data_IF_914152057428
#
_entry.id   IF_914152057428
#
_cell.length_a   1.000
_cell.length_b   1.000
_cell.length_c   1.000
_cell.angle_alpha   90.00
_cell.angle_beta   90.00
_cell.angle_gamma   90.00
#
_symmetry.space_group_name_H-M   'P 1'
#
loop_
_entity.id
_entity.type
_entity.pdbx_description
1 polymer ?
#
# COMPACT_ATOMS: atom_id res chain seq x y z
N UNK A 1 24.87 -13.27 -6.84
CA UNK A 1 23.57 -13.74 -6.27
C UNK A 1 22.04 -12.81 -6.47
N UNK A 2 21.24 -13.63 -6.97
CA UNK A 2 20.33 -12.66 -6.87
C UNK A 2 19.12 -13.20 -5.92
N UNK A 3 18.38 -12.60 -5.73
CA UNK A 3 17.15 -12.53 -4.84
C UNK A 3 16.36 -13.64 -4.70
N UNK A 4 16.27 -14.22 -6.47
CA UNK A 4 15.20 -15.35 -6.28
C UNK A 4 15.99 -16.60 -5.71
N UNK A 5 17.30 -16.71 -6.49
CA UNK A 5 18.28 -18.28 -5.87
C UNK A 5 18.07 -18.35 -4.48
N UNK A 6 18.24 -17.71 -4.02
CA UNK A 6 17.43 -17.49 -2.23
C UNK A 6 16.48 -18.29 -1.65
N UNK A 7 15.28 -18.46 -2.77
CA UNK A 7 14.25 -19.06 -2.59
C UNK A 7 13.91 -20.35 -3.32
N UNK A 8 13.58 -21.25 -2.73
CA UNK A 8 13.10 -22.26 -3.58
C UNK A 8 11.83 -22.93 -2.44
N UNK A 9 11.04 -23.35 -3.96
CA UNK A 9 9.28 -23.54 -3.85
C UNK A 9 9.70 -25.54 -3.78
N UNK A 10 9.17 -25.97 -2.40
CA UNK A 10 9.60 -27.25 -2.03
C UNK A 10 7.67 -28.10 -1.84
N UNK A 11 7.66 -29.26 -2.83
CA UNK A 11 6.81 -30.09 -2.22
C UNK A 11 6.21 -31.24 -1.32
N UNK A 12 5.88 -30.95 -0.12
CA UNK A 12 5.37 -31.82 0.77
C UNK A 12 5.40 -31.51 2.16
N UNK A 13 5.48 -32.07 3.21
CA UNK A 13 5.32 -31.49 4.62
C UNK A 13 6.52 -31.25 5.15
N UNK A 14 5.74 -30.05 5.85
CA UNK A 14 7.04 -29.13 6.51
C UNK A 14 8.31 -29.99 7.51
N UNK A 15 7.81 -30.61 8.11
CA UNK A 15 8.38 -31.70 9.57
C UNK A 15 9.46 -32.32 8.74
N UNK A 16 9.34 -32.93 7.21
CA UNK A 16 10.02 -33.76 6.50
C UNK A 16 10.99 -32.34 5.53
N UNK A 17 10.64 -31.81 5.45
CA UNK A 17 11.43 -30.47 4.62
C UNK A 17 12.65 -30.36 5.52
N UNK A 18 12.28 -29.96 6.76
CA UNK A 18 13.53 -29.34 7.50
C UNK A 18 14.50 -30.12 8.05
N UNK A 19 14.31 -31.44 7.97
CA UNK A 19 14.89 -32.93 8.50
C UNK A 19 15.86 -33.15 7.07
N UNK A 20 15.01 -33.10 5.79
CA UNK A 20 15.85 -33.22 4.83
C UNK A 20 16.87 -32.56 4.19
N UNK A 21 16.84 -31.08 4.82
CA UNK A 21 17.54 -29.18 4.39
C UNK A 21 18.34 -29.01 4.94
N UNK A 22 18.26 -29.31 6.36
CA UNK A 22 19.01 -28.92 7.41
C UNK A 22 18.61 -27.68 8.00
N UNK A 23 17.25 -27.48 8.25
CA UNK A 23 17.14 -25.52 8.03
C UNK A 23 16.71 -25.58 9.62
N UNK A 24 17.36 -24.42 10.38
CA UNK A 24 17.41 -23.62 11.39
C UNK A 24 16.39 -23.37 12.24
N UNK A 25 15.75 -22.72 11.03
CA UNK A 25 14.10 -22.58 11.69
C UNK A 25 12.54 -22.63 10.68
N UNK A 26 12.11 -23.36 11.47
CA UNK A 26 10.21 -23.81 11.24
C UNK A 26 9.54 -22.53 11.38
N UNK A 27 8.79 -22.39 10.43
CA UNK A 27 7.35 -21.25 10.23
C UNK A 27 6.34 -22.17 10.86
N UNK A 28 5.48 -21.90 11.98
CA UNK A 28 4.20 -22.60 11.92
C UNK A 28 3.08 -21.48 12.20
N UNK A 29 2.45 -21.78 11.11
CA UNK A 29 0.75 -21.11 10.35
C UNK A 29 -0.61 -21.77 11.57
N UNK A 30 0.03 -20.86 12.94
CA UNK A 30 -0.62 -20.93 14.11
C UNK A 30 -1.74 -20.32 14.32
N UNK A 31 -2.38 -20.31 15.31
CA UNK A 31 -3.81 -19.78 16.34
C UNK A 31 -2.93 -19.04 16.96
N UNK A 32 -4.14 -17.81 17.23
CA UNK A 32 -3.56 -16.75 18.34
C UNK A 32 -3.33 -17.49 19.21
N UNK A 33 -3.69 -18.68 19.80
CA UNK A 33 -3.39 -19.26 21.23
C UNK A 33 -2.00 -19.60 21.11
N UNK A 34 -1.28 -20.07 20.17
CA UNK A 34 -0.49 -20.89 20.14
C UNK A 34 -0.39 -22.10 20.92
N UNK A 35 -1.28 -22.71 21.22
CA UNK A 35 -1.80 -23.95 21.71
C UNK A 35 -2.07 -25.16 20.91
N UNK A 36 -1.61 -25.41 19.57
CA UNK A 36 -1.58 -25.86 18.66
C UNK A 36 -2.59 -26.44 17.90
N UNK A 37 -3.01 -26.98 16.57
CA UNK A 37 -3.95 -27.20 15.98
C UNK A 37 -4.06 -28.24 15.14
N UNK A 38 -4.89 -28.20 13.87
CA UNK A 38 -4.63 -28.86 12.95
C UNK A 38 -3.84 -28.58 11.29
N UNK A 39 -3.55 -29.50 10.88
CA UNK A 39 -2.79 -28.88 9.61
C UNK A 39 -1.13 -28.47 9.73
N UNK A 40 -0.59 -27.29 9.20
CA UNK A 40 1.13 -27.56 9.38
C UNK A 40 1.18 -27.17 11.04
N UNK A 41 0.47 -26.68 11.61
CA UNK A 41 0.35 -25.75 13.32
C UNK A 41 0.50 -27.91 13.95
N UNK A 42 -0.77 -28.37 13.66
CA UNK A 42 -0.68 -29.62 14.92
C UNK A 42 0.33 -30.80 14.56
N UNK A 43 0.83 -30.82 13.05
CA UNK A 43 2.03 -31.48 12.28
C UNK A 43 3.44 -31.11 12.98
N UNK A 44 3.53 -29.95 13.38
CA UNK A 44 4.94 -29.05 14.21
C UNK A 44 4.84 -30.00 15.77
N UNK A 45 3.19 -29.37 16.33
CA UNK A 45 3.52 -30.06 17.80
C UNK A 45 3.55 -30.98 17.41
N UNK A 46 3.06 -32.00 16.95
CA UNK A 46 3.09 -33.83 17.28
C UNK A 46 4.42 -34.08 16.84
N UNK A 47 5.32 -33.32 15.71
CA UNK A 47 6.57 -34.07 15.52
C UNK A 47 7.43 -33.21 16.76
N UNK A 48 7.33 -32.47 17.36
CA UNK A 48 8.44 -32.13 18.49
C UNK A 48 7.68 -33.32 19.59
N UNK A 49 6.71 -33.28 19.83
CA UNK A 49 5.89 -34.02 21.44
C UNK A 49 6.84 -35.50 20.94
N UNK A 50 6.79 -36.10 19.46
CA UNK A 50 6.90 -37.83 19.41
C UNK A 50 8.91 -37.21 19.51
N UNK A 51 9.54 -36.12 19.09
CA UNK A 51 10.75 -36.70 19.42
C UNK A 51 11.79 -36.26 20.71
N UNK A 52 10.25 -36.13 21.30
CA UNK A 52 10.71 -35.37 23.06
C UNK A 52 10.05 -36.58 24.23
N UNK A 53 9.51 -37.71 23.18
CA UNK A 53 8.76 -38.68 23.60
C UNK A 53 7.61 -38.71 24.97
N UNK A 54 7.37 -36.90 24.41
CA UNK A 54 6.03 -36.98 25.71
C UNK A 54 4.65 -35.97 24.75
N UNK A 55 3.69 -36.09 24.90
CA UNK A 55 2.53 -35.57 24.48
C UNK A 55 2.38 -34.68 24.98
N UNK A 56 2.09 -33.19 24.17
CA UNK A 56 1.79 -32.08 24.64
C UNK A 56 3.04 -31.33 25.47
N UNK A 57 4.20 -31.75 25.09
CA UNK A 57 5.32 -31.61 25.70
C UNK A 57 5.87 -30.01 25.30
N UNK A 58 5.16 -29.86 23.29
CA UNK A 58 5.74 -28.26 22.73
C UNK A 58 4.80 -27.83 23.75
N UNK A 59 3.17 -27.94 23.86
CA UNK A 59 2.32 -26.88 24.40
C UNK A 59 3.23 -25.98 25.63
N UNK A 60 3.30 -27.59 26.34
CA UNK A 60 3.89 -26.87 28.03
C UNK A 60 5.04 -26.09 27.43
N UNK A 61 5.84 -26.16 26.88
CA UNK A 61 7.39 -25.35 26.87
C UNK A 61 6.78 -24.15 26.45
N UNK A 62 5.80 -24.14 25.32
CA UNK A 62 5.64 -22.51 25.04
C UNK A 62 4.80 -21.90 26.39
N UNK A 63 4.41 -21.96 26.60
CA UNK A 63 3.43 -22.32 27.83
C UNK A 63 4.93 -21.32 28.72
N UNK A 64 5.70 -22.29 29.13
CA UNK A 64 6.59 -22.39 30.14
C UNK A 64 7.63 -20.40 29.55
N UNK A 65 8.23 -20.85 28.21
CA UNK A 65 8.72 -19.89 27.85
C UNK A 65 7.79 -18.32 27.50
N UNK A 66 6.56 -18.39 27.28
CA UNK A 66 5.95 -17.12 26.73
C UNK A 66 5.58 -16.61 28.61
N UNK A 67 4.85 -17.43 28.99
CA UNK A 67 3.67 -16.75 30.18
C UNK A 67 4.71 -16.77 31.66
N UNK A 68 5.50 -17.26 31.38
CA UNK A 68 6.81 -17.58 32.57
C UNK A 68 6.61 -17.89 33.63
N UNK A 69 6.04 -17.08 35.13
CA UNK A 69 5.53 -17.42 36.62
C UNK A 69 4.19 -17.07 36.44
N UNK A 70 3.74 -16.41 35.43
CA UNK A 70 1.97 -15.91 35.29
C UNK A 70 1.22 -16.89 34.02
N UNK A 71 1.61 -18.55 34.52
CA UNK A 71 0.61 -19.16 33.07
C UNK A 71 -0.62 -18.58 32.92
N UNK A 72 -0.84 -18.79 32.00
CA UNK A 72 -2.10 -18.72 31.24
C UNK A 72 -3.15 -19.62 30.98
N UNK A 73 -4.24 -19.51 30.46
CA UNK A 73 -5.43 -20.28 30.17
C UNK A 73 -4.81 -20.64 28.31
N UNK A 74 -5.40 -21.72 28.20
CA UNK A 74 -4.90 -22.31 27.09
C UNK A 74 -5.62 -21.47 25.59
N UNK A 75 -6.83 -20.93 26.18
CA UNK A 75 -7.51 -19.73 25.53
C UNK A 75 -6.91 -18.44 25.34
N UNK A 76 -5.83 -18.13 26.22
CA UNK A 76 -5.11 -16.91 26.09
C UNK A 76 -4.58 -16.81 25.00
N UNK A 77 -5.01 -15.39 24.29
CA UNK A 77 -3.94 -15.05 23.34
C UNK A 77 -2.76 -14.42 23.31
N UNK A 78 -1.68 -15.52 23.18
CA UNK A 78 -0.33 -15.25 23.10
C UNK A 78 -0.29 -13.97 22.01
N UNK A 79 -0.09 -14.51 21.03
CA UNK A 79 -0.40 -13.74 19.58
C UNK A 79 -1.27 -12.94 19.12
N UNK A 80 -0.80 -11.61 18.51
CA UNK A 80 -2.27 -10.95 17.61
C UNK A 80 -1.72 -11.05 16.08
N UNK A 81 -2.87 -11.02 15.54
CA UNK A 81 -2.88 -11.36 14.04
C UNK A 81 -2.15 -10.50 13.34
N UNK A 82 -1.33 -10.66 12.27
CA UNK A 82 -0.10 -10.21 11.54
C UNK A 82 1.22 -9.97 12.48
N UNK A 83 1.39 -11.02 13.91
CA UNK A 83 2.81 -10.99 14.10
C UNK A 83 3.03 -12.65 13.86
N UNK A 84 4.26 -12.61 14.29
CA UNK A 84 5.08 -13.87 14.95
C UNK A 84 5.72 -13.30 16.18
N UNK A 85 5.99 -14.80 16.76
CA UNK A 85 6.84 -15.28 17.98
C UNK A 85 7.55 -16.45 18.32
N UNK A 86 8.57 -16.08 18.16
CA UNK A 86 9.60 -17.00 18.58
C UNK A 86 9.53 -18.31 19.68
N UNK A 87 9.74 -19.63 19.25
CA UNK A 87 10.10 -20.60 20.53
C UNK A 87 11.20 -21.47 20.00
N UNK A 88 11.61 -21.98 21.28
CA UNK A 88 13.03 -22.83 20.74
C UNK A 88 12.27 -24.04 20.32
N UNK A 89 12.94 -24.41 18.71
CA UNK A 89 12.34 -25.79 18.13
C UNK A 89 12.65 -26.66 18.73
N UNK A 90 13.46 -27.62 20.07
CA UNK A 90 14.02 -28.17 20.43
C UNK A 90 14.88 -29.19 19.94
N UNK A 91 14.35 -30.50 19.55
CA UNK A 91 14.88 -31.40 18.81
C UNK A 91 14.74 -31.43 17.22
N UNK A 92 14.05 -31.25 17.07
CA UNK A 92 13.07 -30.34 15.54
C UNK A 92 14.11 -29.73 14.92
N UNK A 93 14.36 -28.42 15.37
CA UNK A 93 15.42 -26.83 14.52
C UNK A 93 15.51 -26.63 15.95
N UNK A 94 16.39 -25.34 15.19
CA UNK A 94 16.52 -24.48 16.56
C UNK A 94 15.66 -23.82 17.16
N UNK A 95 15.00 -23.04 16.14
CA UNK A 95 14.19 -22.38 16.62
C UNK A 95 12.57 -22.49 15.91
N UNK A 96 11.29 -22.04 16.55
CA UNK A 96 9.95 -22.64 15.58
C UNK A 96 9.39 -21.17 16.01
N UNK A 97 9.09 -20.33 14.66
CA UNK A 97 8.54 -18.98 14.36
C UNK A 97 6.83 -19.49 14.86
N UNK A 98 5.99 -19.39 15.07
CA UNK A 98 4.56 -19.16 15.57
C UNK A 98 4.50 -18.09 14.33
N UNK A 99 3.93 -17.94 13.64
CA UNK A 99 3.09 -17.02 12.70
C UNK A 99 1.36 -16.81 12.60
N UNK A 100 0.62 -15.82 13.01
CA UNK A 100 -0.34 -15.52 13.35
C UNK A 100 -1.18 -14.84 11.96
N UNK A 101 -1.90 -15.63 10.70
CA UNK A 101 -2.51 -14.95 9.69
C UNK A 101 -3.99 -14.37 10.17
N UNK A 102 -3.97 -13.86 9.29
CA UNK A 102 -5.38 -13.29 9.74
C UNK A 102 -6.27 -14.70 8.56
N UNK A 103 -7.44 -14.54 9.16
CA UNK A 103 -8.89 -15.02 8.21
C UNK A 103 -9.21 -14.36 6.98
N UNK A 104 -9.73 -15.00 5.83
CA UNK A 104 -10.44 -14.63 5.35
C UNK A 104 -11.77 -13.81 5.14
N UNK A 105 -11.24 -12.50 5.34
CA UNK A 105 -12.79 -11.66 5.04
C UNK A 105 -13.52 -11.32 3.89
N UNK A 106 -13.06 -12.01 2.64
CA UNK A 106 -13.33 -11.99 1.40
C UNK A 106 -14.69 -12.72 1.34
N UNK A 107 -15.58 -12.59 0.31
CA UNK A 107 -16.99 -13.55 -0.29
C UNK A 107 -16.45 -15.05 -0.72
N UNK A 108 -16.01 -15.96 -0.41
CA UNK A 108 -15.73 -17.03 -1.27
C UNK A 108 -16.55 -17.62 -2.19
N UNK A 109 -18.03 -16.93 -2.08
CA UNK A 109 -19.22 -17.55 -3.37
C UNK A 109 -18.64 -17.01 -4.22
N UNK A 110 -18.28 -15.89 -5.08
CA UNK A 110 -18.10 -14.80 -6.01
C UNK A 110 -16.57 -15.45 -6.08
N UNK A 111 -16.44 -16.09 -6.96
CA UNK A 111 -15.10 -16.33 -7.91
C UNK A 111 -14.17 -15.35 -7.58
N UNK A 112 -13.08 -15.65 -6.93
CA UNK A 112 -12.24 -14.64 -7.00
C UNK A 112 -12.69 -12.93 -6.39
N UNK A 113 -13.36 -13.23 -4.51
CA UNK A 113 -13.56 -12.30 -4.24
C UNK A 113 -12.57 -11.23 -3.76
N UNK A 114 -12.70 -10.11 -3.37
CA UNK A 114 -11.77 -8.93 -2.67
C UNK A 114 -11.79 -8.81 -1.11
N UNK A 115 -10.40 -9.18 -0.50
CA UNK A 115 -10.74 -9.08 0.77
C UNK A 115 -10.21 -7.71 0.94
N UNK A 116 -10.61 -7.18 2.43
CA UNK A 116 -10.36 -5.93 2.71
C UNK A 116 -8.88 -5.56 2.77
N UNK A 117 -8.39 -4.72 2.71
CA UNK A 117 -6.75 -4.31 2.85
C UNK A 117 -6.26 -4.08 4.00
N UNK A 118 -7.02 -4.35 5.58
CA UNK A 118 -6.56 -4.55 6.81
C UNK A 118 -6.28 -6.27 6.68
N UNK A 119 -6.96 -6.64 5.88
CA UNK A 119 -6.58 -8.57 6.38
C UNK A 119 -5.72 -8.37 5.49
N UNK A 120 -5.31 -8.14 4.29
CA UNK A 120 -3.62 -8.33 3.38
C UNK A 120 -2.86 -8.05 3.63
N UNK A 121 -3.30 -6.44 4.95
CA UNK A 121 -1.82 -6.34 5.70
C UNK A 121 -1.49 -6.85 6.54
N UNK A 122 -2.49 -7.52 7.38
CA UNK A 122 -2.17 -8.44 8.40
C UNK A 122 -1.51 -9.85 8.03
N UNK A 123 -1.61 -10.17 6.56
CA UNK A 123 -1.14 -11.40 6.30
C UNK A 123 0.60 -10.65 5.84
N UNK A 124 0.39 -9.71 5.29
CA UNK A 124 1.92 -9.40 4.75
C UNK A 124 2.21 -9.23 6.22
N UNK A 125 2.42 -8.31 7.07
CA UNK A 125 2.69 -8.42 8.25
C UNK A 125 3.05 -9.54 9.17
N UNK A 126 2.26 -11.29 9.05
CA UNK A 126 2.75 -11.75 9.39
C UNK A 126 4.58 -12.54 8.75
N UNK A 127 4.67 -12.54 7.06
CA UNK A 127 5.68 -12.71 6.76
C UNK A 127 7.21 -11.73 7.25
N UNK A 128 6.68 -10.40 7.19
CA UNK A 128 7.29 -9.28 7.54
C UNK A 128 8.05 -9.15 9.23
N UNK A 129 7.05 -9.91 9.95
CA UNK A 129 7.39 -10.67 11.16
C UNK A 129 8.37 -11.57 11.57
N UNK A 130 8.01 -12.78 10.28
CA UNK A 130 8.76 -14.15 10.58
C UNK A 130 10.25 -14.03 9.70
N UNK A 131 10.48 -12.94 8.81
CA UNK A 131 12.17 -12.45 8.62
C UNK A 131 12.29 -11.61 9.05
N UNK A 132 12.16 -10.92 9.89
CA UNK A 132 12.71 -10.02 10.91
C UNK A 132 13.08 -10.80 12.33
N UNK A 133 12.36 -11.62 12.78
CA UNK A 133 12.67 -12.66 13.70
C UNK A 133 14.13 -13.87 13.07
N UNK A 134 13.96 -14.09 12.00
CA UNK A 134 14.94 -15.01 11.15
C UNK A 134 16.34 -14.33 11.56
N UNK A 135 16.16 -12.84 10.79
CA UNK A 135 17.25 -11.92 11.40
C UNK A 135 17.76 -12.14 12.45
N UNK A 136 16.98 -11.63 13.62
CA UNK A 136 17.09 -11.35 15.41
C UNK A 136 17.93 -12.70 15.49
N UNK A 137 17.80 -13.80 15.31
CA UNK A 137 17.91 -14.71 15.88
C UNK A 137 19.08 -15.32 14.85
N UNK A 138 19.50 -14.85 13.82
CA UNK A 138 20.85 -15.01 13.19
C UNK A 138 20.68 -16.47 12.24
N UNK A 139 19.91 -16.34 12.08
CA UNK A 139 19.32 -17.66 11.42
C UNK A 139 19.59 -17.85 9.23
N UNK A 140 20.23 -18.31 8.91
CA UNK A 140 20.38 -18.08 7.52
C UNK A 140 19.38 -19.53 6.51
N UNK A 141 18.68 -20.51 7.43
CA UNK A 141 17.67 -21.21 6.91
C UNK A 141 16.72 -21.52 7.33
N UNK A 142 15.54 -21.27 6.25
CA UNK A 142 14.34 -21.05 6.88
C UNK A 142 12.96 -21.90 6.27
N UNK A 143 12.03 -22.45 6.23
CA UNK A 143 11.21 -23.07 5.93
C UNK A 143 9.93 -22.56 6.30
N UNK A 144 9.16 -22.29 5.20
CA UNK A 144 7.69 -21.36 5.37
C UNK A 144 6.60 -22.05 4.31
N UNK A 145 5.52 -22.09 5.58
CA UNK A 145 4.00 -22.85 4.99
C UNK A 145 3.38 -21.23 4.29
N UNK A 146 2.80 -21.81 3.63
CA UNK A 146 1.69 -20.45 2.33
C UNK A 146 0.67 -20.08 4.19
N UNK A 147 1.00 -19.27 4.86
CA UNK A 147 0.48 -18.95 6.03
C UNK A 147 -1.11 -18.24 5.48
N UNK A 148 -2.10 -18.90 6.52
CA UNK A 148 -3.50 -18.54 6.07
C UNK A 148 -4.52 -19.58 4.88
N UNK A 149 -3.82 -20.24 3.64
CA UNK A 149 -4.71 -20.77 3.02
C UNK A 149 -5.16 -22.04 3.25
N UNK A 150 -4.73 -22.78 4.34
CA UNK A 150 -5.74 -23.84 4.87
C UNK A 150 -6.76 -23.19 5.66
N UNK A 151 -6.91 -23.54 6.90
CA UNK A 151 -8.03 -23.52 7.80
C UNK A 151 -8.45 -22.55 7.96
N UNK A 152 -8.30 -20.73 7.33
CA UNK A 152 -8.39 -19.81 7.56
C UNK A 152 -8.73 -19.07 6.42
N UNK A 153 -9.17 -19.97 5.38
CA UNK A 153 -9.81 -19.73 4.21
C UNK A 153 -9.31 -18.82 3.17
N UNK A 154 -8.07 -18.04 3.38
CA UNK A 154 -7.06 -17.38 2.53
C UNK A 154 -7.30 -18.43 0.93
N UNK A 155 -7.97 -17.66 -0.12
CA UNK A 155 -7.75 -18.12 -1.24
C UNK A 155 -6.24 -18.07 -1.75
N UNK A 156 -5.67 -19.66 -2.11
CA UNK A 156 -4.13 -19.79 -2.02
C UNK A 156 -3.54 -18.99 -2.79
N UNK A 157 -3.77 -19.24 -4.27
CA UNK A 157 -3.20 -17.99 -5.05
C UNK A 157 -2.36 -16.83 -4.79
N UNK A 158 -3.99 -16.06 -3.80
CA UNK A 158 -3.57 -14.92 -3.25
C UNK A 158 -2.79 -14.45 -1.95
N UNK A 159 -2.95 -16.02 -1.46
CA UNK A 159 -1.67 -15.97 0.18
C UNK A 159 -0.04 -16.44 -0.88
N UNK A 160 -0.27 -16.94 -1.53
CA UNK A 160 0.73 -17.14 -2.66
C UNK A 160 1.60 -16.35 -2.73
N UNK A 161 0.81 -15.22 -3.63
CA UNK A 161 1.59 -14.15 -4.15
C UNK A 161 1.83 -12.97 -3.01
N UNK A 162 1.14 -12.67 -1.69
CA UNK A 162 1.54 -11.98 -0.83
C UNK A 162 2.65 -12.62 -0.17
N UNK A 163 2.98 -14.23 -0.07
CA UNK A 163 4.15 -14.42 0.51
C UNK A 163 5.51 -14.09 -0.41
N UNK A 164 4.93 -14.91 -1.63
CA UNK A 164 6.52 -14.14 -2.51
C UNK A 164 6.91 -13.03 -3.01
N UNK A 165 5.63 -11.98 -2.98
CA UNK A 165 6.11 -10.50 -2.86
C UNK A 165 6.58 -9.93 -1.66
N UNK A 166 6.29 -10.56 -0.49
CA UNK A 166 6.63 -10.11 0.76
C UNK A 166 8.56 -10.68 1.35
N UNK A 167 8.54 -12.12 0.71
CA UNK A 167 10.07 -12.48 0.88
C UNK A 167 11.18 -11.41 -0.13
N UNK A 168 10.33 -11.35 -1.37
CA UNK A 168 11.28 -11.08 -2.47
C UNK A 168 11.67 -9.31 -2.31
N UNK A 169 10.41 -8.65 -1.72
CA UNK A 169 10.75 -7.09 -1.01
C UNK A 169 11.89 -7.00 -0.09
N UNK A 170 11.63 -8.25 1.19
CA UNK A 170 12.46 -8.17 1.99
C UNK A 170 13.97 -8.39 1.80
N UNK A 171 13.91 -9.14 1.04
CA UNK A 171 15.42 -9.76 0.14
C UNK A 171 15.94 -8.48 -0.68
N UNK A 172 15.26 -8.03 -1.27
CA UNK A 172 15.76 -6.69 -2.13
C UNK A 172 15.85 -6.00 -1.11
N UNK A 173 15.24 -5.41 0.19
CA UNK A 173 15.87 -4.15 0.78
C UNK A 173 16.84 -4.79 1.77
N UNK A 174 17.28 -5.48 2.33
CA UNK A 174 18.28 -6.18 2.87
C UNK A 174 19.64 -6.20 2.18
N UNK A 175 19.27 -6.58 0.59
CA UNK A 175 20.75 -6.67 -0.32
C UNK A 175 21.09 -5.48 -0.48
N UNK A 176 20.38 -4.35 -0.27
CA UNK A 176 20.49 -2.90 -0.96
C UNK A 176 20.98 -1.92 0.67
N UNK A 177 20.52 -2.42 1.83
CA UNK A 177 20.61 -1.74 3.18
C UNK A 177 22.12 -2.80 4.12
N UNK A 178 21.94 -3.84 3.60
CA UNK A 178 23.36 -4.68 4.99
C UNK A 178 23.71 -6.40 3.36
N UNK A 179 24.43 -6.08 2.88
CA UNK A 179 24.99 -6.76 1.62
C UNK A 179 25.62 -8.02 2.30
N UNK A 180 25.98 -7.99 3.74
CA UNK A 180 26.65 -8.91 4.38
C UNK A 180 26.04 -9.78 4.81
N UNK A 181 24.65 -9.22 5.61
CA UNK A 181 23.62 -10.32 5.88
C UNK A 181 22.85 -10.58 4.70
N UNK A 182 22.61 -9.82 3.78
CA UNK A 182 21.90 -10.67 2.59
C UNK A 182 23.15 -11.65 1.66
N UNK A 183 24.43 -11.73 2.34
CA UNK A 183 24.99 -12.80 1.51
C UNK A 183 24.85 -14.10 2.64
N UNK A 184 24.76 -13.78 3.82
CA UNK A 184 24.22 -15.24 4.88
C UNK A 184 23.07 -15.96 4.42
N UNK A 185 22.00 -15.73 4.69
CA UNK A 185 21.07 -16.39 4.24
C UNK A 185 21.20 -17.13 3.16
N UNK A 186 21.46 -18.52 3.57
CA UNK A 186 21.45 -19.69 2.13
C UNK A 186 20.16 -19.99 1.94
N UNK A 187 19.31 -20.31 2.35
CA UNK A 187 17.95 -20.31 1.94
C UNK A 187 16.10 -20.53 2.52
N UNK A 188 15.60 -20.04 1.60
CA UNK A 188 14.03 -19.57 2.38
C UNK A 188 13.68 -20.76 1.60
N UNK A 189 13.01 -21.82 1.90
CA UNK A 189 12.14 -22.75 1.53
C UNK A 189 10.41 -22.71 1.64
N UNK A 190 9.81 -22.38 0.39
CA UNK A 190 8.77 -21.69 0.51
C UNK A 190 7.76 -23.28 0.80
N UNK A 191 7.37 -23.90 1.15
CA UNK A 191 7.09 -25.42 1.55
C UNK A 191 5.25 -25.60 0.90
N UNK A 192 4.75 -26.77 -0.07
CA UNK A 192 3.72 -26.26 -0.46
C UNK A 192 3.23 -27.82 -0.16
N UNK A 193 1.90 -28.10 -0.61
CA UNK A 193 1.35 -29.39 -0.01
C UNK A 193 0.75 -30.30 -1.17
N UNK A 194 0.31 -29.34 -2.21
CA UNK A 194 -0.42 -29.79 -3.30
C UNK A 194 0.57 -29.46 -4.53
N UNK A 195 1.06 -30.65 -5.54
CA UNK A 195 1.53 -30.32 -7.06
C UNK A 195 0.81 -29.03 -7.81
N UNK A 196 -0.79 -28.71 -7.62
CA UNK A 196 -0.91 -27.84 -8.34
C UNK A 196 -0.48 -26.48 -7.69
N UNK A 197 -0.29 -26.57 -6.67
CA UNK A 197 0.10 -25.05 -5.74
C UNK A 197 1.32 -24.76 -6.39
N UNK A 198 2.27 -25.96 -6.69
CA UNK A 198 3.41 -25.98 -6.94
C UNK A 198 3.39 -25.09 -8.43
N UNK A 199 2.71 -25.38 -9.61
CA UNK A 199 2.47 -24.38 -10.62
C UNK A 199 2.15 -23.20 -10.34
N UNK A 200 1.33 -22.70 -9.47
CA UNK A 200 0.56 -21.62 -9.15
C UNK A 200 1.60 -20.78 -8.28
N UNK A 201 2.72 -20.86 -7.96
CA UNK A 201 3.84 -20.68 -7.29
C UNK A 201 5.00 -20.10 -8.44
N UNK A 202 5.38 -21.14 -9.49
CA UNK A 202 6.18 -20.66 -10.48
C UNK A 202 5.46 -19.62 -11.80
N UNK A 203 4.03 -19.94 -11.82
CA UNK A 203 3.39 -18.96 -12.61
C UNK A 203 3.61 -16.97 -11.58
N UNK A 204 3.39 -16.91 -10.48
CA UNK A 204 4.10 -15.82 -9.69
C UNK A 204 5.25 -15.34 -10.13
N UNK A 205 5.92 -16.31 -9.59
CA UNK A 205 7.45 -16.52 -9.90
C UNK A 205 7.94 -15.74 -11.20
N UNK A 206 7.23 -16.45 -12.27
CA UNK A 206 7.28 -16.05 -13.85
C UNK A 206 7.02 -14.94 -13.84
N UNK A 207 5.77 -14.04 -13.31
CA UNK A 207 5.28 -13.17 -13.75
C UNK A 207 6.18 -12.02 -13.00
N UNK A 208 6.83 -12.03 -11.94
CA UNK A 208 7.78 -10.82 -11.23
C UNK A 208 9.36 -11.01 -11.75
N UNK A 209 10.07 -12.55 -12.27
CA UNK A 209 10.87 -12.78 -12.18
C UNK A 209 11.98 -11.18 -12.89
N UNK A 210 11.41 -10.77 -13.94
CA UNK A 210 11.49 -9.34 -14.46
C UNK A 210 12.46 -8.25 -13.83
N UNK A 211 11.23 -8.18 -12.36
CA UNK A 211 10.98 -7.27 -11.60
C UNK A 211 11.91 -7.18 -10.89
N UNK A 212 12.30 -8.51 -9.66
CA UNK A 212 12.93 -9.06 -9.08
C UNK A 212 14.89 -9.36 -9.58
N UNK A 213 15.02 -9.26 -10.53
CA UNK A 213 16.40 -9.41 -10.93
C UNK A 213 16.54 -7.80 -11.33
N UNK A 214 15.51 -6.96 -11.88
CA UNK A 214 16.19 -5.80 -11.98
C UNK A 214 16.24 -4.91 -10.06
N UNK A 215 15.75 -5.47 -8.90
CA UNK A 215 15.92 -5.23 -7.75
C UNK A 215 14.85 -4.06 -7.55
N UNK A 216 14.15 -4.64 -8.25
CA UNK A 216 12.59 -3.42 -8.05
C UNK A 216 11.58 -3.68 -6.62
N UNK A 217 11.16 -3.18 -6.04
CA UNK A 217 9.93 -3.55 -5.48
C UNK A 217 9.11 -3.79 -6.00
N UNK A 218 8.24 -5.27 -5.79
CA UNK A 218 7.28 -5.53 -6.11
C UNK A 218 5.76 -5.09 -5.23
N UNK A 219 4.43 -4.87 -5.72
CA UNK A 219 3.48 -5.29 -5.56
C UNK A 219 2.30 -6.05 -5.71
N UNK A 220 1.91 -6.93 -4.39
CA UNK A 220 0.75 -7.72 -4.61
C UNK A 220 -0.45 -7.37 -5.15
N UNK A 221 -0.89 -6.32 -4.91
CA UNK A 221 -2.38 -5.94 -5.58
C UNK A 221 -1.68 -5.43 -6.99
N UNK A 222 -2.92 -5.55 -8.39
CA UNK A 222 -3.23 -4.14 -9.51
C UNK A 222 -4.33 -3.40 -8.20
N UNK A 223 -3.88 -2.00 -9.76
CA UNK A 223 -4.67 -0.82 -9.28
C UNK A 223 -6.08 -1.02 -8.53
N UNK A 224 -6.62 -2.27 -9.91
CA UNK A 224 -7.99 -2.21 -9.13
C UNK A 224 -8.39 -3.47 -8.21
N UNK A 225 -7.49 -4.14 -7.65
CA UNK A 225 -7.60 -5.07 -6.47
C UNK A 225 -7.22 -4.10 -5.37
N UNK A 226 -6.59 -3.37 -5.12
CA UNK A 226 -5.83 -1.98 -4.43
C UNK A 226 -7.50 -1.09 -3.84
N UNK A 227 -7.92 -1.14 -5.29
CA UNK A 227 -9.17 0.06 -4.62
C UNK A 227 -10.50 -0.77 -4.23
N UNK A 228 -10.75 -1.92 -4.68
CA UNK A 228 -11.58 -3.40 -4.38
C UNK A 228 -11.45 -3.34 -2.84
N UNK A 229 -10.40 -3.50 -2.35
CA UNK A 229 -9.99 -3.84 -1.08
C UNK A 229 -10.06 -2.74 -0.40
N UNK A 230 -9.76 -1.58 -0.55
CA UNK A 230 -9.96 -0.42 0.45
C UNK A 230 -11.44 -0.12 0.50
N UNK A 231 -12.52 0.30 -0.27
CA UNK A 231 -14.15 -0.23 -0.84
C UNK A 231 -14.58 -0.97 0.29
N UNK A 232 -14.05 -2.38 0.17
CA UNK A 232 -14.37 -3.30 1.66
C UNK A 232 -14.01 -3.13 2.78
N UNK A 233 -12.54 -2.54 2.90
CA UNK A 233 -12.42 -2.24 4.21
C UNK A 233 -12.78 -1.32 5.08
N UNK A 234 -13.61 0.33 4.01
CA UNK A 234 -14.05 0.91 4.39
C UNK A 234 -15.96 0.62 4.84
N UNK A 235 -16.26 -0.25 4.07
CA UNK A 235 -18.07 -0.87 4.30
C UNK A 235 -17.81 -1.74 5.56
N UNK A 236 -16.66 -2.82 5.47
CA UNK A 236 -16.19 -3.53 7.00
C UNK A 236 -16.24 -3.26 8.21
N UNK A 237 -14.92 -1.92 8.02
CA UNK A 237 -14.20 -1.42 9.54
C UNK A 237 -14.87 -0.05 9.55
N UNK A 238 -14.70 0.64 8.53
CA UNK A 238 -14.99 2.31 9.14
C UNK A 238 -15.85 2.14 10.58
N UNK A 239 -16.92 1.37 10.52
CA UNK A 239 -17.93 1.63 11.69
C UNK A 239 -17.32 1.06 13.29
N UNK A 240 -17.22 -0.71 12.65
CA UNK A 240 -16.78 -1.33 13.97
C UNK A 240 -15.23 -1.30 14.69
N UNK A 241 -14.22 -0.74 13.73
CA UNK A 241 -13.23 -0.87 14.07
C UNK A 241 -12.00 1.15 14.28
N UNK A 242 -12.86 1.79 13.16
CA UNK A 242 -12.46 3.01 13.53
C UNK A 242 -13.68 4.38 13.88
N UNK A 243 -14.69 3.95 14.63
CA UNK A 243 -15.67 4.68 14.56
C UNK A 243 -15.84 6.02 13.15
N UNK A 244 -15.79 5.61 12.91
CA UNK A 244 -16.32 6.34 11.36
C UNK A 244 -17.97 6.35 11.05
N UNK A 245 -18.80 6.75 11.60
CA UNK A 245 -19.64 6.59 11.43
C UNK A 245 -21.12 7.50 10.26
N UNK A 246 -21.52 7.25 9.68
CA UNK A 246 -23.05 8.07 8.94
C UNK A 246 -22.12 8.35 7.22
N UNK A 247 -22.35 9.69 8.16
CA UNK A 247 -21.85 10.91 6.93
C UNK A 247 -20.24 10.83 6.55
N UNK A 248 -19.62 10.67 7.93
CA UNK A 248 -17.83 10.27 7.47
C UNK A 248 -17.84 8.95 6.54
N UNK A 249 -18.25 8.19 7.05
CA UNK A 249 -18.25 6.59 5.94
C UNK A 249 -19.05 7.20 4.62
N UNK A 250 -20.23 7.54 4.58
CA UNK A 250 -20.46 7.82 3.02
C UNK A 250 -19.26 8.86 2.87
N UNK A 251 -18.86 10.00 3.05
CA UNK A 251 -17.79 10.75 2.39
C UNK A 251 -16.73 9.81 2.24
N UNK A 252 -15.96 9.23 2.89
CA UNK A 252 -15.26 7.84 2.48
C UNK A 252 -15.35 7.26 1.17
N UNK A 253 -16.57 6.36 1.27
CA UNK A 253 -16.79 5.83 0.31
C UNK A 253 -16.91 6.90 -1.04
N UNK A 254 -17.44 8.12 -1.21
CA UNK A 254 -17.71 8.88 -2.15
C UNK A 254 -16.52 9.12 -2.81
N UNK A 255 -15.54 9.35 -2.09
CA UNK A 255 -13.64 10.04 -2.13
C UNK A 255 -13.16 8.83 -2.96
N UNK A 256 -13.36 7.19 -2.08
CA UNK A 256 -12.16 6.26 -2.99
C UNK A 256 -13.61 6.14 -4.68
N UNK A 257 -15.00 6.32 -4.43
CA UNK A 257 -15.84 5.57 -5.70
C UNK A 257 -15.62 6.77 -6.66
N UNK A 258 -14.72 8.34 -6.87
CA UNK A 258 -14.51 9.10 -7.38
C UNK A 258 -12.99 8.83 -8.47
N UNK A 259 -12.47 7.55 -8.14
CA UNK A 259 -11.35 7.62 -8.59
C UNK A 259 -11.54 6.99 -10.29
N UNK A 260 -12.78 6.68 -10.75
CA UNK A 260 -13.30 5.92 -11.70
C UNK A 260 -13.76 6.94 -12.46
N UNK A 261 -14.05 8.06 -11.57
CA UNK A 261 -14.72 9.23 -12.68
C UNK A 261 -13.66 9.59 -13.76
N UNK A 262 -12.43 9.93 -12.68
CA UNK A 262 -10.90 10.00 -13.82
C UNK A 262 -10.60 9.27 -14.80
N UNK A 263 -11.47 8.49 -15.60
CA UNK A 263 -11.19 7.16 -16.22
C UNK A 263 -9.69 7.47 -17.02
N UNK A 264 -9.37 8.49 -17.55
CA UNK A 264 -8.01 8.78 -18.16
C UNK A 264 -7.10 8.11 -17.51
N UNK A 265 -7.01 8.79 -16.33
CA UNK A 265 -6.00 9.01 -15.34
C UNK A 265 -5.31 7.36 -15.14
N UNK A 266 -7.11 7.27 -14.49
CA UNK A 266 -7.41 5.56 -14.01
C UNK A 266 -6.41 4.77 -14.87
N UNK A 267 -7.39 5.00 -15.72
CA UNK A 267 -7.00 3.41 -17.24
C UNK A 267 -5.16 3.97 -17.11
N UNK A 268 -4.50 5.41 -17.64
CA UNK A 268 -3.05 5.01 -17.59
C UNK A 268 -2.18 4.35 -16.41
N UNK A 269 -3.04 4.89 -15.20
CA UNK A 269 -2.40 4.13 -13.84
C UNK A 269 -2.38 2.84 -13.68
N UNK A 270 -3.41 1.83 -14.59
CA UNK A 270 -3.68 0.37 -14.65
C UNK A 270 -2.51 -0.16 -16.09
N UNK A 271 -1.94 0.26 -17.05
CA UNK A 271 -1.09 0.11 -17.27
C UNK A 271 0.38 0.41 -16.95
N UNK A 272 0.72 1.07 -16.37
CA UNK A 272 1.93 1.66 -16.07
C UNK A 272 2.33 1.26 -14.45
N UNK A 273 1.51 1.34 -13.73
CA UNK A 273 1.28 1.45 -12.02
C UNK A 273 1.45 0.12 -11.42
N UNK A 274 1.07 -1.40 -11.99
CA UNK A 274 0.70 -2.74 -11.44
C UNK A 274 1.66 -3.49 -10.76
N UNK A 275 2.85 -3.34 -11.47
CA UNK A 275 3.72 -4.39 -10.62
C UNK A 275 4.85 -3.92 -9.98
N UNK A 276 4.95 -2.57 -9.62
CA UNK A 276 6.34 -2.37 -8.82
C UNK A 276 5.71 -0.82 -8.25
N UNK A 277 6.32 -0.86 -6.66
CA UNK A 277 6.32 0.34 -6.30
C UNK A 277 7.15 1.37 -6.88
N UNK A 278 7.66 1.41 -7.40
CA UNK A 278 8.89 2.38 -8.55
C UNK A 278 7.98 2.95 -9.80
N UNK A 279 7.37 1.82 -10.45
CA UNK A 279 6.37 2.37 -11.41
C UNK A 279 5.64 3.23 -11.46
N UNK A 280 4.34 2.37 -10.34
CA UNK A 280 3.76 3.74 -9.72
C UNK A 280 3.95 4.68 -9.18
N UNK A 281 5.01 4.92 -8.21
CA UNK A 281 5.78 5.81 -7.94
C UNK A 281 5.23 7.12 -9.03
N UNK A 282 6.63 6.47 -9.91
CA UNK A 282 7.02 7.35 -11.05
C UNK A 282 5.93 7.74 -11.65
N UNK A 283 4.95 7.26 -11.64
CA UNK A 283 3.57 7.66 -12.76
C UNK A 283 2.72 8.71 -11.62
N UNK A 284 2.47 8.63 -10.61
CA UNK A 284 1.52 9.54 -10.12
C UNK A 284 3.06 11.15 -9.36
N UNK A 285 4.17 10.97 -9.49
CA UNK A 285 4.95 11.87 -9.51
C UNK A 285 4.67 13.05 -10.70
N UNK A 286 4.84 12.28 -11.93
CA UNK A 286 4.82 12.62 -13.35
C UNK A 286 3.57 12.95 -13.44
N UNK A 287 2.39 12.84 -13.18
CA UNK A 287 1.17 12.97 -13.43
C UNK A 287 0.86 14.26 -12.54
N UNK A 288 1.27 14.11 -11.45
CA UNK A 288 1.37 15.71 -10.57
C UNK A 288 2.01 16.96 -11.38
N UNK A 289 3.13 16.79 -12.40
CA UNK A 289 3.79 17.92 -12.37
C UNK A 289 3.24 18.15 -14.14
N UNK A 290 2.75 17.37 -14.50
CA UNK A 290 1.82 16.94 -15.78
C UNK A 290 0.89 17.77 -15.77
N UNK A 291 0.19 17.54 -14.90
CA UNK A 291 -1.40 18.05 -14.74
C UNK A 291 -1.08 19.91 -14.41
N UNK A 292 -0.29 20.42 -13.20
CA UNK A 292 0.16 22.00 -13.27
C UNK A 292 0.92 22.45 -14.36
N UNK A 293 1.36 21.72 -15.47
CA UNK A 293 1.83 22.48 -16.87
C UNK A 293 1.30 22.64 -17.84
N UNK A 294 -0.22 21.78 -17.48
CA UNK A 294 -1.15 22.08 -18.59
C UNK A 294 -2.40 23.22 -18.42
N UNK A 295 -2.65 23.79 -17.78
CA UNK A 295 -3.45 25.39 -17.49
C UNK A 295 -2.31 26.18 -17.58
N UNK A 296 -0.90 26.44 -17.49
CA UNK A 296 0.06 27.37 -17.62
C UNK A 296 0.22 27.56 -19.17
N UNK A 297 0.58 26.10 -20.22
CA UNK A 297 0.66 26.01 -21.29
C UNK A 297 -0.77 26.74 -22.10
N UNK A 298 -1.87 26.25 -21.33
CA UNK A 298 -3.29 26.88 -21.99
C UNK A 298 -3.56 28.36 -21.87
N UNK A 299 -2.28 28.94 -20.86
CA UNK A 299 -2.46 30.11 -20.65
C UNK A 299 -1.74 30.86 -21.25
N UNK A 300 -0.65 30.38 -21.79
CA UNK A 300 0.60 31.09 -22.52
C UNK A 300 0.33 30.57 -24.03
N UNK A 301 -0.27 30.32 -24.32
CA UNK A 301 -1.09 29.31 -25.28
C UNK A 301 -2.30 30.79 -26.09
N UNK A 302 -2.89 30.92 -24.79
CA UNK A 302 -4.23 32.01 -25.11
C UNK A 302 -3.57 33.70 -24.85
N UNK A 303 -2.38 33.40 -24.51
CA UNK A 303 -1.92 35.14 -23.77
C UNK A 303 -0.97 35.37 -25.17
N UNK A 304 -0.55 34.57 -26.20
CA UNK A 304 0.35 34.51 -27.44
C UNK A 304 -0.49 35.20 -28.69
N UNK A 305 -1.71 35.44 -28.84
CA UNK A 305 -2.46 36.04 -29.55
C UNK A 305 -2.15 35.52 -31.03
N UNK A 306 -2.53 34.19 -30.85
CA UNK A 306 -2.35 33.46 -32.29
C UNK A 306 -3.70 33.27 -32.77
N UNK A 307 -4.85 34.27 -31.86
CA UNK A 307 -6.20 34.57 -33.12
C UNK A 307 -6.38 35.04 -34.42
N UNK A 308 -5.00 35.31 -34.50
CA UNK A 308 -5.40 36.29 -36.30
C UNK A 308 -5.28 34.85 -37.37
N UNK A 309 -5.05 33.94 -36.95
CA UNK A 309 -4.93 32.54 -37.54
C UNK A 309 -5.84 31.58 -37.71
N UNK A 310 -6.68 31.48 -36.81
CA UNK A 310 -7.67 30.37 -36.43
C UNK A 310 -9.32 31.64 -36.61
N UNK A 311 -10.03 30.96 -37.47
CA UNK A 311 -11.37 31.22 -37.29
C UNK A 311 -12.43 31.66 -35.34
N UNK A 312 -13.14 32.42 -35.77
CA UNK A 312 -13.48 32.96 -34.43
C UNK A 312 -14.22 32.10 -33.90
N UNK A 313 -14.87 30.68 -34.26
CA UNK A 313 -15.74 29.79 -33.88
C UNK A 313 -14.89 28.65 -33.20
N UNK A 314 -13.56 28.19 -34.07
CA UNK A 314 -12.84 27.81 -33.61
C UNK A 314 -12.00 28.03 -32.27
N UNK A 315 -11.74 29.25 -31.91
CA UNK A 315 -11.00 30.12 -31.23
C UNK A 315 -11.95 30.03 -29.91
N UNK A 316 -13.09 30.03 -29.87
CA UNK A 316 -13.84 29.22 -29.04
C UNK A 316 -14.26 28.70 -28.88
N UNK A 317 -14.00 27.43 -29.47
CA UNK A 317 -14.33 26.18 -29.20
C UNK A 317 -12.97 25.65 -28.65
N UNK A 318 -11.64 25.81 -28.96
CA UNK A 318 -10.79 25.59 -28.32
C UNK A 318 -10.73 25.88 -26.59
N UNK A 319 -10.89 27.53 -26.71
CA UNK A 319 -10.94 27.44 -24.97
C UNK A 319 -12.27 26.69 -24.37
N UNK A 320 -13.46 26.73 -24.70
CA UNK A 320 -14.53 25.95 -24.40
C UNK A 320 -13.56 24.57 -23.80
N UNK A 321 -12.97 23.90 -24.84
CA UNK A 321 -12.42 22.46 -24.38
C UNK A 321 -11.26 22.41 -23.29
N UNK A 322 -10.35 23.35 -23.29
CA UNK A 322 -9.21 23.87 -22.70
C UNK A 322 -9.64 24.32 -20.87
N UNK A 323 -10.78 25.16 -20.67
CA UNK A 323 -12.00 24.88 -19.61
C UNK A 323 -11.80 24.06 -18.93
N UNK A 324 -12.93 23.16 -19.92
CA UNK A 324 -13.56 21.84 -19.05
C UNK A 324 -11.88 20.62 -19.07
N UNK A 325 -11.14 21.14 -19.98
CA UNK A 325 -9.87 20.35 -19.30
C UNK A 325 -9.52 20.83 -17.98
N UNK A 326 -9.23 21.86 -17.80
CA UNK A 326 -8.51 22.43 -16.45
C UNK A 326 -9.34 22.38 -15.61
N UNK A 327 -10.67 22.30 -15.40
CA UNK A 327 -11.42 22.17 -14.19
C UNK A 327 -11.48 20.84 -14.01
N UNK A 328 -11.42 19.74 -15.05
CA UNK A 328 -11.17 18.66 -14.86
C UNK A 328 -10.26 18.18 -14.31
N UNK A 329 -8.85 18.60 -14.27
CA UNK A 329 -7.80 18.05 -13.53
C UNK A 329 -7.58 18.88 -12.32
N UNK A 330 -8.27 20.04 -12.49
CA UNK A 330 -8.65 20.52 -10.67
C UNK A 330 -9.13 19.72 -9.66
N UNK A 331 -10.31 19.40 -10.02
CA UNK A 331 -11.01 18.57 -9.84
C UNK A 331 -10.35 16.68 -9.58
N UNK A 332 -9.63 16.71 -10.19
CA UNK A 332 -8.86 15.55 -9.90
C UNK A 332 -7.95 15.97 -8.73
N UNK A 333 -7.25 16.85 -8.62
CA UNK A 333 -6.19 17.34 -7.68
C UNK A 333 -6.68 17.23 -6.32
N UNK A 334 -8.36 18.22 -6.60
CA UNK A 334 -8.74 18.18 -5.03
C UNK A 334 -9.11 17.17 -4.63
N UNK A 335 -9.63 15.87 -5.19
CA UNK A 335 -9.89 14.74 -5.20
C UNK A 335 -8.88 13.95 -4.41
N UNK A 336 -7.80 14.17 -5.10
CA UNK A 336 -6.47 13.28 -4.48
C UNK A 336 -6.42 13.78 -3.11
N UNK A 337 -6.16 15.25 -2.39
CA UNK A 337 -5.84 16.05 -1.93
C UNK A 337 -6.49 15.56 -0.84
N UNK A 338 -8.00 15.14 -0.82
CA UNK A 338 -9.05 15.18 0.16
C UNK A 338 -8.82 13.73 0.66
N UNK A 339 -8.74 12.37 -0.65
CA UNK A 339 -7.72 10.94 -0.01
C UNK A 339 -6.48 11.29 0.80
N UNK A 340 -6.28 12.45 0.83
CA UNK A 340 -5.20 11.90 1.43
C UNK A 340 -5.49 12.36 3.16
N UNK A 341 -6.41 13.50 2.96
CA UNK A 341 -6.82 13.92 4.44
C UNK A 341 -7.35 12.34 4.88
N UNK A 342 -8.63 11.84 4.15
CA UNK A 342 -9.52 11.01 4.64
C UNK A 342 -9.80 10.12 4.98
N UNK A 343 -8.51 9.50 4.22
CA UNK A 343 -8.04 7.94 3.46
C UNK A 343 -6.94 7.70 4.27
N UNK A 344 -6.19 8.59 4.91
CA UNK A 344 -4.49 8.55 5.35
C UNK A 344 -4.42 7.30 5.86
N UNK A 345 -5.35 6.46 6.80
CA UNK A 345 -5.23 5.44 7.43
C UNK A 345 -5.21 3.92 6.83
N UNK A 346 -5.96 4.12 5.43
CA UNK A 346 -5.84 3.01 4.64
C UNK A 346 -5.13 3.39 3.11
N UNK A 347 -4.49 4.31 2.62
CA UNK A 347 -3.73 4.56 1.59
C UNK A 347 -2.04 4.99 2.03
N UNK A 348 -1.99 4.40 3.54
CA UNK A 348 -0.40 4.79 3.46
C UNK A 348 0.37 5.41 3.24
N UNK A 349 0.72 6.74 3.51
CA UNK A 349 1.34 8.06 2.76
C UNK A 349 2.28 7.82 2.56
N UNK A 350 3.43 8.24 1.73
CA UNK A 350 4.42 8.54 1.50
C UNK A 350 5.52 8.66 2.56
N UNK A 351 5.90 7.24 3.18
CA UNK A 351 7.58 7.53 4.54
C UNK A 351 8.07 8.72 4.51
N UNK A 352 8.30 9.21 3.05
CA UNK A 352 8.76 10.72 2.84
C UNK A 352 8.66 11.96 2.96
N UNK A 353 8.80 12.80 4.23
CA UNK A 353 7.74 14.11 4.66
C UNK A 353 8.14 14.87 3.17
N UNK A 354 9.84 15.10 2.94
CA UNK A 354 9.91 16.38 2.25
C UNK A 354 8.96 16.17 1.14
N UNK A 355 9.60 14.64 0.44
CA UNK A 355 8.20 14.47 -1.33
C UNK A 355 6.75 14.81 -1.07
N UNK A 356 6.27 14.48 0.34
CA UNK A 356 4.95 14.74 0.68
C UNK A 356 4.65 16.22 0.14
N UNK A 357 5.81 17.08 1.04
CA UNK A 357 5.44 18.58 0.81
C UNK A 357 5.99 19.21 -0.17
N UNK A 358 6.42 18.33 -0.94
CA UNK A 358 6.61 18.76 -2.63
C UNK A 358 5.70 18.96 -3.61
N UNK A 359 4.92 17.78 -3.37
CA UNK A 359 3.94 17.05 -4.26
C UNK A 359 2.27 18.33 -3.81
N UNK A 360 2.89 18.80 -2.43
CA UNK A 360 1.31 19.26 -1.81
C UNK A 360 1.54 20.63 -2.18
N UNK A 361 3.39 21.15 -2.71
CA UNK A 361 3.27 22.62 -3.26
C UNK A 361 2.78 22.59 -4.72
N UNK A 362 3.47 21.33 -5.37
CA UNK A 362 2.92 21.06 -6.70
C UNK A 362 1.08 21.21 -6.93
N UNK A 363 0.17 20.57 -5.88
CA UNK A 363 -1.18 20.38 -6.22
C UNK A 363 -1.70 22.14 -5.83
N UNK A 364 -0.67 23.08 -5.01
CA UNK A 364 -0.55 24.27 -5.07
C UNK A 364 -0.86 24.77 -6.41
N UNK A 365 0.62 24.64 -7.12
CA UNK A 365 0.80 25.67 -8.10
C UNK A 365 -0.31 25.16 -9.13
N UNK A 366 -0.02 23.76 -9.34
CA UNK A 366 -1.57 23.43 -10.23
C UNK A 366 -3.01 23.96 -10.07
N UNK A 367 -3.74 24.35 -8.74
CA UNK A 367 -4.73 25.25 -8.46
C UNK A 367 -4.22 26.30 -9.26
N UNK A 368 -3.78 27.01 -8.75
CA UNK A 368 -3.29 28.50 -9.12
C UNK A 368 -3.25 28.71 -10.51
N UNK A 369 -2.43 27.45 -11.01
CA UNK A 369 -2.27 28.17 -12.70
C UNK A 369 -3.56 27.64 -13.57
N UNK A 370 -4.16 26.62 -12.80
CA UNK A 370 -6.26 26.58 -13.13
C UNK A 370 -6.69 28.09 -13.06
N UNK A 371 -6.92 28.86 -11.84
CA UNK A 371 -7.40 30.43 -11.90
C UNK A 371 -7.04 31.00 -12.47
N UNK A 372 -5.41 31.23 -12.28
CA UNK A 372 -4.58 31.68 -13.29
C UNK A 372 -5.25 31.62 -14.93
N UNK A 373 -5.60 30.98 -15.63
CA UNK A 373 -5.99 30.39 -16.55
C UNK A 373 -7.36 30.41 -16.55
N UNK A 374 -8.51 30.51 -15.86
CA UNK A 374 -10.09 31.12 -15.71
C UNK A 374 -9.99 32.95 -15.84
N UNK A 375 -9.10 33.11 -14.99
CA UNK A 375 -8.86 34.39 -15.12
C UNK A 375 -8.53 35.44 -15.99
N UNK A 376 -7.72 34.70 -16.54
CA UNK A 376 -7.39 35.25 -18.39
C UNK A 376 -8.39 35.17 -19.40
N UNK A 377 -9.48 33.78 -19.15
CA UNK A 377 -10.70 33.54 -20.23
C UNK A 377 -12.24 34.54 -19.75
N UNK A 378 -12.31 35.18 -17.96
CA UNK A 378 -13.48 35.11 -17.86
C UNK A 378 -13.75 36.02 -17.11
N UNK A 379 -12.63 36.59 -16.02
CA UNK A 379 -12.32 37.37 -15.19
C UNK A 379 -12.04 38.87 -16.42
N UNK A 380 -12.65 39.64 -15.01
CA UNK A 380 -12.43 40.95 -15.60
C UNK A 380 -10.98 41.65 -16.02
N UNK A 381 -10.12 40.80 -15.55
CA UNK A 381 -8.78 40.46 -15.75
C UNK A 381 -8.46 39.81 -17.43
N UNK A 382 -9.36 39.88 -18.01
CA UNK A 382 -8.63 39.55 -19.45
C UNK A 382 -7.87 40.49 -20.65
N UNK A 383 -8.25 41.89 -20.22
CA UNK A 383 -7.23 43.42 -20.62
C UNK A 383 -6.09 43.33 -20.12
N UNK A 384 -5.51 42.68 -19.27
CA UNK A 384 -4.58 42.99 -18.52
C UNK A 384 -3.38 41.61 -18.86
N UNK A 385 -3.68 40.88 -19.53
CA UNK A 385 -2.51 39.61 -20.33
C UNK A 385 -2.20 38.93 -19.04
N UNK A 386 -1.31 37.82 -19.89
CA UNK A 386 -1.43 36.53 -19.19
C UNK A 386 -0.73 36.17 -18.26
N UNK A 387 0.47 37.43 -17.69
CA UNK A 387 1.11 37.38 -16.78
C UNK A 387 0.52 38.52 -15.63
N UNK A 388 -0.59 39.32 -15.82
CA UNK A 388 -1.37 40.02 -14.73
C UNK A 388 -2.54 38.77 -14.18
N UNK A 389 -3.15 38.13 -15.16
CA UNK A 389 -3.48 36.88 -14.56
C UNK A 389 -2.93 35.62 -13.47
N UNK A 390 -1.32 35.51 -13.50
CA UNK A 390 -1.00 34.71 -12.75
C UNK A 390 -0.92 35.72 -11.71
N UNK A 391 -0.24 36.61 -11.85
CA UNK A 391 -0.14 37.84 -10.64
C UNK A 391 -1.13 37.82 -9.72
N UNK A 392 -2.76 38.08 -9.93
CA UNK A 392 -4.25 37.63 -9.25
C UNK A 392 -4.33 36.83 -9.00
N UNK A 393 -4.05 35.35 -9.38
CA UNK A 393 -4.16 34.10 -9.11
C UNK A 393 -3.06 34.17 -7.73
N UNK A 394 -1.76 34.09 -7.76
CA UNK A 394 -1.06 34.11 -6.44
C UNK A 394 -1.53 35.06 -5.30
N UNK A 395 -2.13 36.46 -6.08
CA UNK A 395 -2.30 37.09 -4.79
C UNK A 395 -3.58 37.32 -4.09
N UNK A 396 -4.12 36.08 -4.60
CA UNK A 396 -5.94 36.32 -3.78
C UNK A 396 -6.66 36.73 -4.24
N UNK A 397 -6.42 38.00 -5.49
CA UNK A 397 -7.10 39.04 -5.80
C UNK A 397 -7.95 39.92 -4.54
N UNK A 398 -7.08 41.24 -4.36
CA UNK A 398 -7.76 42.24 -3.34
C UNK A 398 -8.95 42.81 -4.44
N UNK A 399 -8.75 42.66 -5.72
CA UNK A 399 -9.74 43.42 -6.42
C UNK A 399 -11.59 43.03 -6.97
N UNK A 400 -12.32 43.29 -6.23
CA UNK A 400 -13.65 42.69 -6.27
C UNK A 400 -13.82 42.93 -7.63
N UNK A 401 -13.99 41.63 -8.41
CA UNK A 401 -14.52 41.73 -10.21
C UNK A 401 -16.03 42.46 -9.95
N UNK A 402 -15.89 43.33 -11.00
CA UNK A 402 -17.27 43.74 -11.79
C UNK A 402 -18.24 42.78 -12.11
N UNK A 403 -17.54 41.96 -12.51
CA UNK A 403 -18.51 40.77 -13.01
C UNK A 403 -19.05 39.70 -12.19
N UNK A 404 -20.07 38.76 -12.22
CA UNK A 404 -21.02 37.98 -11.13
C UNK A 404 -20.07 36.75 -11.58
N UNK A 405 -19.29 36.42 -12.32
CA UNK A 405 -18.53 35.16 -12.62
C UNK A 405 -17.21 35.25 -12.13
N UNK A 406 -16.77 36.64 -12.46
CA UNK A 406 -15.29 36.87 -11.63
C UNK A 406 -14.88 36.76 -10.14
N UNK A 407 -16.91 37.68 -9.16
CA UNK A 407 -16.77 37.39 -8.06
C UNK A 407 -16.78 35.94 -7.93
N UNK A 408 -17.63 34.39 -8.33
CA UNK A 408 -17.84 33.57 -7.97
C UNK A 408 -16.47 32.78 -8.45
N UNK A 409 -15.26 32.75 -9.23
CA UNK A 409 -13.91 32.17 -9.21
C UNK A 409 -12.90 32.99 -8.12
N UNK A 410 -13.39 34.26 -7.91
CA UNK A 410 -12.21 34.52 -6.36
C UNK A 410 -12.77 34.02 -5.42
N UNK A 411 -14.25 33.90 -5.18
CA UNK A 411 -14.52 33.24 -3.85
C UNK A 411 -14.36 31.91 -3.66
N UNK A 412 -14.72 31.16 -4.96
CA UNK A 412 -14.67 29.71 -4.97
C UNK A 412 -12.52 29.68 -4.93
N UNK A 413 -11.47 29.96 -5.75
CA UNK A 413 -9.99 30.20 -5.36
C UNK A 413 -9.68 30.17 -3.61
N UNK A 414 -10.45 31.58 -3.34
CA UNK A 414 -10.10 31.31 -1.76
C UNK A 414 -10.71 30.39 -0.88
N UNK A 415 -11.82 29.73 -1.02
CA UNK A 415 -12.36 28.47 -0.54
C UNK A 415 -11.56 26.97 -0.68
N UNK A 416 -10.89 27.23 -1.97
CA UNK A 416 -9.93 26.16 -2.12
C UNK A 416 -8.45 25.85 -1.74
N UNK A 417 -7.96 27.12 -1.54
CA UNK A 417 -7.04 27.88 -0.98
C UNK A 417 -7.02 27.54 0.75
N UNK A 418 -7.73 28.00 0.68
CA UNK A 418 -8.48 28.03 2.55
C UNK A 418 -8.06 26.43 2.48
N UNK A 419 -8.72 25.60 1.66
CA UNK A 419 -8.66 23.93 2.16
C UNK A 419 -7.36 23.70 2.16
N UNK A 420 -6.75 23.80 1.36
CA UNK A 420 -5.38 23.71 0.70
C UNK A 420 -4.22 23.89 1.96
N UNK A 421 -4.37 25.03 2.10
CA UNK A 421 -3.41 25.10 3.28
C UNK A 421 -3.79 24.50 4.69
N UNK A 422 -5.46 24.09 5.19
CA UNK A 422 -5.38 23.18 6.18
C UNK A 422 -4.80 22.03 5.92
N UNK A 423 -4.73 21.55 5.04
CA UNK A 423 -4.35 19.97 4.66
C UNK A 423 -2.98 19.42 4.61
N UNK A 424 -1.53 21.31 4.47
CA UNK A 424 -0.44 21.55 4.53
C UNK A 424 -0.42 21.69 6.15
N UNK A 425 -1.20 22.02 6.89
CA UNK A 425 -0.62 22.68 8.26
C UNK A 425 -1.32 21.10 8.94
N UNK A 426 -2.22 20.08 8.80
CA UNK A 426 -2.69 18.97 8.87
C UNK A 426 -1.73 18.04 9.07
N UNK A 427 -1.16 17.63 7.90
CA UNK A 427 0.10 17.27 7.12
C UNK A 427 1.65 16.93 8.47
N UNK A 428 1.77 18.97 8.14
CA UNK A 428 2.68 19.18 9.29
C UNK A 428 3.04 18.36 10.69
N UNK A 429 1.15 18.65 10.91
CA UNK A 429 1.06 18.50 12.55
C UNK A 429 1.17 16.81 12.82
N UNK A 430 0.43 16.24 11.67
CA UNK A 430 1.02 14.69 12.17
C UNK A 430 2.57 14.26 11.42
N UNK A 431 3.18 15.01 10.47
CA UNK A 431 4.77 14.73 10.64
C UNK A 431 5.14 15.42 11.75
N UNK A 432 4.81 15.82 12.74
CA UNK A 432 5.87 16.31 14.23
C UNK A 432 5.17 15.35 14.77
N UNK A 433 3.60 15.08 15.03
CA UNK A 433 3.46 13.70 15.60
C UNK A 433 4.10 12.77 15.59
N UNK A 434 4.58 12.03 14.40
CA UNK A 434 5.39 10.71 13.95
C UNK A 434 7.26 10.77 14.40
N UNK A 435 7.41 12.13 14.45
CA UNK A 435 9.07 11.94 14.67
C UNK A 435 8.99 11.90 16.40
N UNK A 436 9.54 10.06 17.03
CA UNK A 436 10.15 10.31 17.87
C UNK A 436 11.92 10.93 17.95
N UNK A 437 11.43 11.61 18.82
CA UNK A 437 12.73 12.15 19.03
C UNK A 437 13.65 11.21 19.56
N UNK A 438 14.77 10.48 18.74
CA UNK A 438 15.61 9.78 19.28
C UNK A 438 16.29 10.65 20.61
N UNK A 439 15.77 11.06 21.54
CA UNK A 439 16.98 11.36 22.66
C UNK A 439 18.32 10.49 22.57
N UNK A 440 19.44 11.25 22.33
CA UNK A 440 20.37 10.54 22.55
C UNK A 440 21.18 9.79 23.81
#
# INVERSE_FOLDING_TARGET
MNTIDKIEIVHGNIVDIVRKHDVEMIVNAAKRTLMGGSGVDGAIHQAIDDLNNKTGFFKEMIKDELDGNNPKKDEFNRCDYGKAIVTKGYKLVDYVIHAVGPKWDGNYNKNGGSCSKSCIDKLKGCYESVLDCMMEYGCNTIAIPVISSGSYRFPFEKAAKIQFVSICNFLTRLKKKDPERFGMINKIYIVVFSQDDIKCFENIKNEYAGCVNKGKQLLYLSTEESYKAYLKDINDYDSERRNYFGTIKFLRKVLMMSEKFFYCTYFLKRCFADKTWEGRRIFIESQTIIKALIPLFFLVFTSLDISPYVNSDTSIWIRNIFTGVSIYLMSETLIYVAKLLFLSDILNPSANSIRSIFFLFINYLDINFTFAFLYSLYGDFKEKGGVASLYEAFEHSSQVPGSQLGMTLVILQNCITLYLIGIVFTYFVNSFRTRKFNSI
#
